data_IF_683899585604
#
_entry.id   IF_683899585604
#
_cell.length_a   1.000
_cell.length_b   1.000
_cell.length_c   1.000
_cell.angle_alpha   90.00
_cell.angle_beta   90.00
_cell.angle_gamma   90.00
#
_symmetry.space_group_name_H-M   'P 1'
#
loop_
_entity.id
_entity.type
_entity.pdbx_description
1 polymer ?
#
# COMPACT_ATOMS: atom_id res chain seq x y z
N UNK A 1 7.48 -11.02 -22.39
CA UNK A 1 7.16 -10.25 -21.51
C UNK A 1 5.56 -10.67 -20.98
N UNK A 2 5.74 -10.29 -19.45
CA UNK A 2 4.19 -10.78 -18.71
C UNK A 2 3.13 -9.73 -19.31
N UNK A 3 2.22 -10.17 -20.10
CA UNK A 3 0.83 -9.81 -20.36
C UNK A 3 0.09 -8.91 -18.78
N UNK A 4 0.75 -8.85 -17.71
CA UNK A 4 0.16 -9.27 -16.18
C UNK A 4 1.11 -7.24 -16.10
N UNK A 5 1.94 -7.07 -16.89
CA UNK A 5 2.67 -5.77 -16.82
C UNK A 5 2.82 -5.13 -18.17
N UNK A 6 2.02 -5.01 -18.96
CA UNK A 6 1.37 -4.01 -19.89
C UNK A 6 0.15 -3.10 -19.28
N UNK A 7 0.45 -1.74 -19.86
CA UNK A 7 -0.46 -0.98 -19.65
C UNK A 7 -0.15 0.05 -18.51
N UNK A 8 -0.39 1.43 -18.64
CA UNK A 8 -0.64 2.45 -17.65
C UNK A 8 -1.40 2.50 -17.22
N UNK A 9 -2.75 1.94 -17.05
CA UNK A 9 -3.80 1.40 -16.10
C UNK A 9 -2.72 0.42 -14.87
N UNK A 10 -2.48 -0.47 -15.10
CA UNK A 10 -2.00 -1.39 -14.25
C UNK A 10 -1.17 -0.72 -13.29
N UNK A 11 -0.23 0.40 -13.80
CA UNK A 11 1.01 0.88 -12.56
C UNK A 11 -0.34 2.08 -12.28
N UNK A 12 -1.29 2.73 -12.44
CA UNK A 12 -1.82 3.65 -11.90
C UNK A 12 -2.99 2.94 -10.67
N UNK A 13 -3.71 1.43 -10.71
CA UNK A 13 -4.24 0.87 -9.82
C UNK A 13 -3.40 0.72 -8.91
N UNK A 14 -2.13 -0.22 -9.35
CA UNK A 14 -1.13 -0.21 -8.21
C UNK A 14 -1.01 0.80 -7.19
N UNK A 15 -0.58 1.65 -7.40
CA UNK A 15 -0.61 2.87 -6.27
C UNK A 15 -1.86 3.37 -5.85
N UNK A 16 -2.98 3.46 -6.46
CA UNK A 16 -4.54 3.09 -5.75
C UNK A 16 -4.37 2.29 -4.58
N UNK A 17 -4.42 0.96 -4.95
CA UNK A 17 -4.30 -0.13 -4.52
C UNK A 17 -3.30 0.03 -3.11
N UNK A 18 -2.09 0.34 -3.25
CA UNK A 18 -1.02 1.09 -2.21
C UNK A 18 -1.42 1.58 -0.91
N UNK A 19 -2.05 3.17 -1.94
CA UNK A 19 -2.71 4.49 -1.09
C UNK A 19 -3.84 3.89 0.28
N UNK A 20 -4.61 3.06 -0.28
CA UNK A 20 -5.94 1.98 -0.04
C UNK A 20 -5.66 1.58 1.05
N UNK A 21 -3.98 0.60 0.97
CA UNK A 21 -3.65 -0.25 1.86
C UNK A 21 -3.17 0.44 2.98
N UNK A 22 -3.07 1.51 2.92
CA UNK A 22 -2.18 2.83 3.88
C UNK A 22 -3.69 3.28 4.82
N UNK A 23 -4.47 3.34 3.96
CA UNK A 23 -5.67 4.49 4.89
C UNK A 23 -6.75 2.93 5.25
N UNK A 24 -6.27 1.85 5.24
CA UNK A 24 -7.14 0.57 6.35
C UNK A 24 -6.69 0.47 7.10
N UNK A 25 -7.58 0.20 8.31
CA UNK A 25 -7.05 0.12 9.50
C UNK A 25 -8.02 -1.37 10.12
N UNK A 26 -7.95 -1.51 11.58
CA UNK A 26 -9.45 -1.96 12.32
C UNK A 26 -10.51 -1.66 12.29
N UNK A 27 -10.71 -0.48 11.87
CA UNK A 27 -11.94 0.40 11.96
C UNK A 27 -12.63 -0.05 10.28
N UNK A 28 -11.64 0.24 9.42
CA UNK A 28 -12.62 0.13 7.97
C UNK A 28 -11.33 0.35 6.85
N UNK A 29 -12.05 1.09 5.74
CA UNK A 29 -11.57 1.47 5.17
C UNK A 29 -11.60 3.03 5.31
N UNK A 30 -10.64 4.27 5.27
CA UNK A 30 -10.71 5.55 5.57
C UNK A 30 -10.82 6.55 4.18
N UNK A 31 -10.15 5.65 2.80
CA UNK A 31 -10.11 6.37 1.42
C UNK A 31 -9.64 7.77 1.53
N UNK A 32 -8.85 8.16 2.87
CA UNK A 32 -8.29 9.48 2.99
C UNK A 32 -7.59 10.06 1.33
N UNK A 33 -6.43 8.93 1.59
CA UNK A 33 -5.86 9.33 0.13
C UNK A 33 -6.41 9.37 -0.99
N UNK A 34 -6.71 8.77 -1.22
CA UNK A 34 -7.79 9.06 -2.47
C UNK A 34 -8.78 10.05 -2.71
N UNK A 35 -9.17 10.85 -1.56
CA UNK A 35 -10.25 11.60 -1.42
C UNK A 35 -9.33 13.18 -1.86
N UNK A 36 -7.82 12.86 -1.08
CA UNK A 36 -6.89 13.93 -1.21
C UNK A 36 -6.25 14.14 -2.72
N UNK A 37 -6.07 13.09 -3.52
CA UNK A 37 -5.49 12.53 -4.51
C UNK A 37 -6.86 13.09 -5.85
N UNK A 38 -8.22 12.94 -5.48
CA UNK A 38 -9.47 13.92 -6.46
C UNK A 38 -9.41 15.31 -6.39
N UNK A 39 -9.19 15.53 -4.74
CA UNK A 39 -9.35 17.11 -5.04
C UNK A 39 -8.18 18.03 -5.73
N UNK A 40 -7.42 17.62 -5.34
CA UNK A 40 -6.17 18.06 -5.16
C UNK A 40 -5.74 17.83 -7.14
N UNK A 41 -6.10 16.94 -8.02
CA UNK A 41 -6.17 17.03 -9.42
C UNK A 41 -7.11 17.84 -9.95
N UNK A 42 -8.64 17.76 -9.18
CA UNK A 42 -9.17 19.17 -10.01
C UNK A 42 -8.60 20.41 -9.65
N UNK A 43 -8.32 21.00 -8.27
CA UNK A 43 -7.73 21.98 -8.09
C UNK A 43 -6.39 22.45 -9.02
N UNK A 44 -5.39 21.18 -9.12
CA UNK A 44 -4.81 21.40 -10.15
C UNK A 44 -5.20 21.86 -11.81
N UNK A 45 -6.22 21.45 -12.00
CA UNK A 45 -6.52 21.99 -13.33
C UNK A 45 -6.80 23.59 -13.37
N UNK A 46 -6.98 24.36 -12.27
CA UNK A 46 -7.02 25.37 -12.54
C UNK A 46 -5.60 26.40 -11.96
N UNK A 47 -4.96 25.90 -10.91
CA UNK A 47 -3.59 26.75 -10.98
C UNK A 47 -2.16 25.57 -10.83
N UNK A 48 -2.57 24.58 -11.74
CA UNK A 48 -1.19 24.01 -12.00
C UNK A 48 -1.51 23.11 -12.95
N UNK A 49 -1.94 23.89 -14.53
CA UNK A 49 -2.20 22.93 -15.75
C UNK A 49 -0.97 22.03 -16.17
N UNK A 50 -1.82 20.79 -16.79
CA UNK A 50 -0.61 20.16 -16.83
C UNK A 50 0.63 19.23 -16.19
N UNK A 51 -0.25 19.17 -15.05
CA UNK A 51 0.73 18.79 -14.01
C UNK A 51 -0.35 17.86 -12.90
N UNK A 52 -1.63 17.72 -13.63
CA UNK A 52 -2.51 17.16 -13.08
C UNK A 52 -2.24 15.54 -12.98
N UNK A 53 -1.62 15.13 -13.20
CA UNK A 53 -0.55 13.48 -13.16
C UNK A 53 0.04 13.36 -11.75
N UNK A 54 1.26 14.82 -11.76
CA UNK A 54 2.08 14.73 -10.69
C UNK A 54 1.20 15.03 -9.36
N UNK A 55 0.35 15.82 -9.31
CA UNK A 55 -0.42 16.33 -8.15
C UNK A 55 -1.42 15.36 -7.41
N UNK A 56 -2.06 14.50 -8.55
CA UNK A 56 -2.68 13.60 -8.34
C UNK A 56 -1.91 12.06 -7.46
N UNK A 57 -1.32 11.77 -8.05
CA UNK A 57 0.44 10.90 -7.27
C UNK A 57 1.06 11.40 -6.14
N UNK A 58 0.75 12.52 -6.48
CA UNK A 58 1.39 13.23 -4.54
C UNK A 58 0.21 13.26 -3.78
N UNK A 59 -0.72 13.65 -4.11
CA UNK A 59 -1.95 13.53 -2.84
C UNK A 59 -2.24 11.59 -2.85
N UNK A 60 -1.59 11.15 -3.61
CA UNK A 60 -2.35 9.04 -3.84
C UNK A 60 -1.45 8.95 -2.69
N UNK A 61 0.42 9.68 -2.60
CA UNK A 61 0.80 9.05 -2.02
C UNK A 61 1.57 9.84 -0.64
N UNK A 62 1.00 10.55 -0.24
CA UNK A 62 2.01 12.02 0.24
C UNK A 62 1.92 11.25 1.76
N UNK A 63 0.95 10.09 2.28
CA UNK A 63 1.16 9.74 3.74
C UNK A 63 2.15 7.97 3.65
N UNK A 64 2.77 7.77 2.93
CA UNK A 64 3.40 6.88 2.78
C UNK A 64 4.49 6.75 3.44
N UNK A 65 5.31 7.98 3.83
CA UNK A 65 6.03 8.12 4.69
C UNK A 65 5.88 7.41 6.04
N UNK A 66 4.28 7.69 6.54
CA UNK A 66 3.61 7.06 7.67
C UNK A 66 3.31 5.55 7.91
N UNK A 67 4.27 4.95 7.33
CA UNK A 67 3.88 3.23 7.48
C UNK A 67 4.55 2.64 8.55
N UNK A 68 5.45 3.23 8.98
CA UNK A 68 5.67 2.98 10.79
C UNK A 68 4.83 3.06 12.21
N UNK A 69 3.53 3.73 11.93
CA UNK A 69 2.55 3.97 12.67
C UNK A 69 1.72 3.24 12.81
N UNK A 70 0.93 2.56 14.39
CA UNK A 70 0.00 1.74 14.71
C UNK A 70 -0.91 2.26 13.97
N UNK A 71 -1.36 3.50 14.42
CA UNK A 71 -2.79 3.99 14.04
C UNK A 71 -2.33 5.10 12.82
N UNK A 72 -3.58 4.69 11.66
CA UNK A 72 -2.90 6.01 10.80
C UNK A 72 -3.31 7.08 10.85
N UNK A 73 -2.45 7.83 10.33
CA UNK A 73 -1.35 9.20 10.53
C UNK A 73 -2.69 10.01 10.77
N UNK A 74 -3.59 10.44 9.95
CA UNK A 74 -4.92 10.80 10.40
C UNK A 74 -5.93 10.83 11.24
N UNK A 75 -5.60 9.30 12.22
CA UNK A 75 -6.27 9.52 13.47
C UNK A 75 -5.15 10.32 14.80
N UNK A 76 -4.04 10.18 14.42
CA UNK A 76 -3.41 10.65 15.22
C UNK A 76 -3.29 12.32 14.98
N UNK A 77 -3.75 12.65 13.68
CA UNK A 77 -4.01 14.64 13.24
C UNK A 77 -5.19 14.60 14.21
N UNK A 78 -6.18 13.80 14.63
CA UNK A 78 -7.55 14.35 14.43
C UNK A 78 -7.48 13.97 16.06
N UNK A 79 -7.18 13.21 16.51
CA UNK A 79 -7.00 12.65 18.25
C UNK A 79 -5.53 14.26 19.23
N UNK A 80 -5.48 14.42 18.68
CA UNK A 80 -4.38 15.49 19.40
C UNK A 80 -3.40 14.60 19.90
N UNK A 81 -2.95 13.72 18.94
CA UNK A 81 -1.79 12.78 19.20
C UNK A 81 -0.48 13.69 19.35
N UNK A 82 0.41 12.98 19.60
CA UNK A 82 1.69 13.47 19.95
C UNK A 82 2.40 14.10 18.70
N UNK A 83 2.59 15.31 18.25
CA UNK A 83 3.11 15.71 17.03
C UNK A 83 4.39 16.13 17.25
N UNK A 84 5.06 15.57 17.76
CA UNK A 84 6.49 15.30 18.15
C UNK A 84 7.05 13.88 17.96
N UNK A 85 5.98 12.75 17.43
CA UNK A 85 6.28 11.53 17.04
C UNK A 85 7.26 11.94 15.81
N UNK A 86 8.62 11.41 15.76
CA UNK A 86 9.15 11.56 14.39
C UNK A 86 8.72 11.02 13.02
N UNK A 87 8.38 10.15 13.68
CA UNK A 87 7.67 9.04 12.19
C UNK A 87 6.90 10.56 12.06
N UNK A 88 5.69 11.00 12.72
CA UNK A 88 4.76 12.14 12.45
C UNK A 88 5.62 12.94 11.33
N UNK A 89 7.09 13.54 11.97
CA UNK A 89 7.50 14.56 11.82
C UNK A 89 8.57 14.66 10.56
N UNK A 90 8.79 13.59 10.35
CA UNK A 90 9.66 12.75 9.07
C UNK A 90 8.79 12.03 7.87
N UNK A 91 7.64 11.91 7.87
CA UNK A 91 6.68 10.86 7.33
C UNK A 91 7.06 11.76 5.91
N UNK A 92 6.75 12.90 5.77
CA UNK A 92 7.26 14.00 4.17
C UNK A 92 8.42 13.70 3.55
N UNK A 93 9.63 13.47 4.25
CA UNK A 93 10.70 13.43 3.79
C UNK A 93 10.66 11.39 3.48
N UNK A 94 10.29 10.82 4.66
CA UNK A 94 10.77 9.69 3.61
C UNK A 94 9.72 9.12 2.80
N UNK A 95 8.47 9.81 2.93
CA UNK A 95 7.67 9.42 1.85
C UNK A 95 7.77 10.07 0.29
N UNK A 96 8.63 11.37 0.32
CA UNK A 96 9.49 11.72 -1.15
C UNK A 96 10.46 10.62 -1.22
N UNK A 97 11.33 10.52 0.21
CA UNK A 97 12.10 9.48 -0.94
C UNK A 97 11.52 8.04 -1.32
N UNK A 98 10.75 7.37 -0.74
CA UNK A 98 10.08 6.09 -1.01
C UNK A 98 9.55 6.37 -2.58
N UNK A 99 8.95 7.62 -2.77
CA UNK A 99 8.56 8.29 -4.21
C UNK A 99 9.07 8.46 -5.31
N UNK A 100 10.41 9.24 -4.37
CA UNK A 100 11.69 8.91 -5.83
C UNK A 100 12.09 7.63 -6.49
N UNK A 101 12.00 6.56 -5.72
CA UNK A 101 12.21 5.07 -5.93
C UNK A 101 11.73 4.85 -7.35
N UNK A 102 10.14 5.50 -7.18
CA UNK A 102 9.16 4.79 -8.25
C UNK A 102 9.90 5.52 -9.55
N UNK A 103 9.37 4.77 -10.56
CA UNK A 103 9.52 5.29 -11.70
C UNK A 103 8.59 6.32 -12.02
N UNK A 104 9.17 7.46 -12.59
CA UNK A 104 8.40 8.80 -13.17
C UNK A 104 7.57 9.85 -12.62
N UNK A 105 7.94 9.27 -10.52
CA UNK A 105 7.72 10.07 -9.89
C UNK A 105 8.03 11.26 -9.13
N UNK A 106 9.22 11.75 -9.75
CA UNK A 106 9.96 12.85 -9.65
C UNK A 106 9.58 13.84 -8.83
N UNK A 107 8.72 14.51 -9.41
CA UNK A 107 8.04 15.88 -9.51
C UNK A 107 7.18 15.66 -8.47
N UNK A 108 6.23 14.25 -8.21
CA UNK A 108 5.17 13.78 -7.31
C UNK A 108 6.00 14.13 -5.74
N UNK A 109 7.58 13.45 -5.72
CA UNK A 109 8.51 13.41 -4.72
C UNK A 109 9.00 14.67 -4.02
N UNK A 110 8.41 16.12 -4.81
CA UNK A 110 9.04 17.23 -4.33
C UNK A 110 7.44 17.55 -3.46
N UNK A 111 6.43 17.33 -4.00
CA UNK A 111 5.17 17.86 -3.71
C UNK A 111 4.65 17.53 -2.69
N UNK A 112 4.99 15.95 -2.07
CA UNK A 112 5.35 15.14 -1.31
C UNK A 112 6.07 15.49 -0.15
N UNK A 113 7.12 15.71 -0.33
CA UNK A 113 7.83 16.85 0.79
C UNK A 113 7.46 17.98 1.20
N UNK A 114 6.91 18.53 0.33
CA UNK A 114 6.82 19.68 0.93
C UNK A 114 5.02 20.32 1.44
N UNK A 115 4.34 19.12 1.34
CA UNK A 115 2.94 19.24 1.55
C UNK A 115 2.78 19.43 2.91
N UNK A 116 3.48 19.65 4.14
CA UNK A 116 3.76 20.08 5.67
C UNK A 116 4.40 21.62 5.45
N UNK A 117 4.65 22.04 4.72
CA UNK A 117 5.33 23.48 4.54
C UNK A 117 4.05 24.48 4.72
N UNK A 118 4.37 25.00 5.83
CA UNK A 118 3.02 26.33 5.93
C UNK A 118 2.79 27.45 5.55
N UNK A 119 2.41 28.23 4.78
CA UNK A 119 2.70 29.39 3.81
C UNK A 119 3.54 30.39 4.66
N UNK A 120 3.10 30.86 6.44
CA UNK A 120 3.83 31.38 6.87
C UNK A 120 5.21 31.04 7.51
N UNK A 121 5.75 29.90 7.13
CA UNK A 121 7.09 29.34 7.04
C UNK A 121 6.89 28.59 8.67
N UNK A 122 6.11 28.30 9.39
CA UNK A 122 6.08 27.88 10.12
C UNK A 122 5.76 25.92 9.71
N UNK A 123 5.79 25.90 9.38
CA UNK A 123 5.78 24.55 8.69
C UNK A 123 7.13 23.39 8.65
N UNK A 124 7.01 22.48 8.03
CA UNK A 124 7.96 21.20 8.07
C UNK A 124 8.05 20.51 6.26
N UNK A 125 9.20 20.01 6.16
CA UNK A 125 10.14 20.14 7.01
C UNK A 125 11.42 21.12 6.52
N UNK A 126 11.06 21.76 5.64
CA UNK A 126 12.27 22.94 4.77
C UNK A 126 12.17 24.58 5.82
N UNK A 127 11.03 24.22 6.44
CA UNK A 127 10.23 25.77 6.65
C UNK A 127 10.33 26.76 5.74
N UNK A 128 10.12 26.69 4.37
CA UNK A 128 9.48 27.43 3.11
C UNK A 128 8.34 28.04 3.12
N UNK A 129 8.61 29.53 2.92
CA UNK A 129 7.64 30.54 3.26
C UNK A 129 6.92 31.02 1.81
N UNK A 130 5.64 31.08 1.91
CA UNK A 130 4.94 31.90 0.52
C UNK A 130 5.44 30.97 -0.46
N UNK A 131 5.62 31.88 -1.43
CA UNK A 131 6.10 31.16 -3.01
C UNK A 131 7.31 30.17 -2.99
N UNK A 132 7.97 29.92 -1.94
CA UNK A 132 9.27 29.37 -1.93
C UNK A 132 8.82 27.35 -1.58
N UNK A 133 7.62 27.50 -1.71
CA UNK A 133 6.66 26.11 -1.33
C UNK A 133 6.18 25.97 -3.09
N UNK A 134 6.29 24.61 -3.38
CA UNK A 134 6.13 24.13 -4.78
C UNK A 134 4.06 24.72 -5.00
N UNK A 135 3.75 24.66 -5.88
CA UNK A 135 2.34 25.35 -6.17
C UNK A 135 2.02 23.10 -5.55
N UNK A 136 2.14 22.57 -6.20
CA UNK A 136 1.68 21.15 -6.14
C UNK A 136 1.99 20.83 -5.12
N UNK A 137 2.91 21.08 -4.34
CA UNK A 137 2.86 20.74 -2.40
C UNK A 137 1.77 21.71 -1.24
N UNK A 138 1.49 22.97 -2.21
CA UNK A 138 0.45 23.57 -1.64
C UNK A 138 -0.89 23.18 -1.79
N UNK A 139 -1.02 22.75 -3.07
CA UNK A 139 -2.69 22.04 -3.47
C UNK A 139 -2.52 20.60 -2.51
N UNK A 140 -1.56 20.01 -2.62
CA UNK A 140 -1.57 18.72 -1.99
C UNK A 140 -1.96 19.07 -0.27
N UNK A 141 -1.67 19.98 0.19
CA UNK A 141 -1.80 20.78 1.45
C UNK A 141 -3.25 21.15 1.87
N UNK A 142 -4.08 21.72 0.33
CA UNK A 142 -5.35 22.14 1.39
C UNK A 142 -6.15 20.48 0.94
N UNK A 143 -5.94 20.20 -0.10
CA UNK A 143 -6.42 19.03 -0.41
C UNK A 143 -6.72 17.54 0.94
N UNK A 144 -5.36 17.95 2.03
CA UNK A 144 -4.94 17.05 2.75
C UNK A 144 -5.67 17.81 4.32
N UNK A 145 -5.74 18.90 4.61
CA UNK A 145 -6.76 19.69 5.52
C UNK A 145 -7.90 19.70 5.35
N UNK A 146 -8.72 19.49 3.84
CA UNK A 146 -10.03 19.73 3.72
C UNK A 146 -10.43 18.31 4.28
N UNK A 147 -9.86 17.11 3.89
CA UNK A 147 -10.51 15.96 4.42
C UNK A 147 -9.93 15.63 5.98
N UNK A 148 -9.20 15.62 6.41
CA UNK A 148 -9.21 15.75 7.74
C UNK A 148 -10.14 16.84 8.60
N UNK A 149 -10.31 17.91 8.04
CA UNK A 149 -11.46 18.83 8.56
C UNK A 149 -12.97 18.35 8.30
N UNK A 150 -13.29 17.32 7.29
CA UNK A 150 -14.17 16.56 7.43
C UNK A 150 -14.09 15.55 8.57
N UNK A 151 -13.30 15.01 8.97
CA UNK A 151 -13.26 13.48 10.08
C UNK A 151 -13.21 14.39 11.36
N UNK A 152 -12.72 15.83 11.59
CA UNK A 152 -12.17 15.76 13.20
C UNK A 152 -13.66 16.73 13.90
N UNK A 153 -14.70 17.09 12.90
CA UNK A 153 -15.86 17.70 13.60
C UNK A 153 -17.05 17.10 13.05
N UNK A 154 -17.04 16.53 11.93
CA UNK A 154 -18.08 15.52 11.00
C UNK A 154 -18.65 16.83 10.65
N UNK A 155 -18.01 17.64 9.46
CA UNK A 155 -18.30 19.25 9.08
C UNK A 155 -19.08 18.42 7.63
N UNK A 156 -20.02 18.91 7.81
CA UNK A 156 -20.48 18.96 5.95
C UNK A 156 -19.27 19.78 5.09
N UNK A 157 -19.69 18.73 4.00
CA UNK A 157 -19.01 19.74 3.13
C UNK A 157 -18.07 20.99 3.32
N UNK A 158 -19.23 21.90 2.92
CA UNK A 158 -19.78 23.18 3.14
C UNK A 158 -19.07 24.05 4.29
N UNK A 159 -19.08 23.33 5.04
CA UNK A 159 -18.46 23.89 6.42
C UNK A 159 -17.00 23.65 6.23
N UNK A 160 -16.39 22.84 6.04
CA UNK A 160 -14.98 22.04 6.04
C UNK A 160 -14.55 23.19 4.89
N UNK A 161 -15.07 23.49 3.88
CA UNK A 161 -14.87 24.32 2.67
C UNK A 161 -14.34 26.16 3.34
N UNK A 162 -15.57 26.57 4.03
CA UNK A 162 -15.19 27.73 5.11
C UNK A 162 -14.29 27.73 6.05
N UNK A 163 -13.97 26.47 6.52
CA UNK A 163 -12.82 26.44 7.63
C UNK A 163 -11.38 26.28 6.84
N UNK A 164 -11.65 26.02 5.79
CA UNK A 164 -9.99 26.50 5.39
C UNK A 164 -9.52 27.58 5.08
N UNK A 165 -10.68 28.68 4.62
CA UNK A 165 -10.88 30.09 4.33
C UNK A 165 -9.61 30.87 5.63
N UNK A 166 -10.46 30.08 6.97
CA UNK A 166 -9.60 30.42 8.12
C UNK A 166 -8.33 30.45 8.05
N UNK A 167 -7.52 29.62 7.37
CA UNK A 167 -6.52 29.10 7.25
C UNK A 167 -5.51 30.10 6.33
N UNK A 168 -6.32 30.15 5.54
CA UNK A 168 -5.67 31.15 4.03
C UNK A 168 -4.19 32.05 4.96
N UNK A 169 -3.13 32.37 4.65
CA UNK A 169 -2.22 33.28 4.34
C UNK A 169 -1.16 32.82 5.55
N UNK A 170 -2.16 31.86 6.43
CA UNK A 170 -1.42 31.02 7.69
C UNK A 170 -0.65 29.55 7.40
N UNK A 171 -1.30 28.65 7.59
CA UNK A 171 -1.09 27.24 6.77
C UNK A 171 -0.85 27.31 6.00
N UNK A 172 -2.02 27.54 4.77
CA UNK A 172 -2.59 26.97 3.40
C UNK A 172 -2.23 28.62 2.42
N UNK A 173 -1.80 28.39 1.43
CA UNK A 173 -0.92 29.32 0.43
C UNK A 173 -2.94 29.90 0.13
N UNK A 174 -3.19 31.21 0.29
CA UNK A 174 -4.29 31.73 -0.11
C UNK A 174 -5.00 31.08 -1.88
N UNK A 175 -4.29 31.46 -2.80
CA UNK A 175 -4.67 31.17 -4.53
C UNK A 175 -4.71 29.53 -4.09
N UNK A 176 -3.98 28.69 -3.54
CA UNK A 176 -4.75 27.46 -3.85
C UNK A 176 -5.62 26.95 -2.86
N UNK A 177 -5.93 27.91 -1.54
CA UNK A 177 -7.35 27.42 -1.08
C UNK A 177 -8.39 28.09 -1.83
N UNK A 178 -8.35 29.21 -2.99
CA UNK A 178 -8.92 29.59 -3.35
C UNK A 178 -9.77 29.30 -4.80
N UNK A 179 -8.42 28.80 -5.77
CA UNK A 179 -8.68 27.63 -7.05
C UNK A 179 -9.37 26.00 -5.38
N UNK A 180 -9.07 25.64 -4.53
CA UNK A 180 -9.54 24.36 -4.24
C UNK A 180 -10.95 24.76 -3.85
N UNK A 181 -11.49 26.09 -3.58
CA UNK A 181 -13.14 26.72 -3.06
C UNK A 181 -13.50 26.11 -4.59
N UNK A 182 -12.60 26.63 -5.64
CA UNK A 182 -13.62 27.01 -7.08
C UNK A 182 -13.69 25.16 -7.34
N UNK A 183 -12.76 24.45 -6.86
CA UNK A 183 -12.37 22.98 -7.81
C UNK A 183 -14.17 22.32 -7.09
N UNK A 184 -14.34 22.66 -6.03
CA UNK A 184 -15.31 22.30 -5.13
C UNK A 184 -16.72 22.69 -4.98
N UNK A 185 -17.00 23.74 -6.29
CA UNK A 185 -18.31 24.27 -6.71
C UNK A 185 -18.91 23.15 -7.54
N UNK A 186 -18.44 22.53 -7.94
CA UNK A 186 -19.03 21.30 -9.16
C UNK A 186 -19.59 20.14 -8.09
N UNK A 187 -21.22 20.91 -8.04
CA UNK A 187 -22.30 19.69 -7.30
C UNK A 187 -21.69 17.77 -7.32
N UNK A 188 -21.85 17.49 -8.60
CA UNK A 188 -21.94 15.95 -8.71
C UNK A 188 -20.77 15.71 -8.16
N UNK A 189 -19.18 15.86 -8.86
CA UNK A 189 -17.82 15.62 -7.96
C UNK A 189 -18.10 15.47 -7.06
N UNK A 190 -18.32 16.64 -6.31
CA UNK A 190 -18.25 17.22 -4.62
C UNK A 190 -19.30 16.16 -3.98
N UNK A 191 -20.28 15.79 -4.59
CA UNK A 191 -21.11 14.74 -4.01
C UNK A 191 -20.53 13.72 -3.90
N UNK A 192 -19.48 13.22 -5.42
CA UNK A 192 -18.81 11.85 -4.83
C UNK A 192 -18.00 12.06 -4.30
N UNK A 193 -17.18 12.73 -4.48
CA UNK A 193 -15.72 13.07 -3.47
C UNK A 193 -16.21 12.44 -1.45
N UNK A 194 -17.64 12.89 -1.35
CA UNK A 194 -17.65 12.83 0.08
C UNK A 194 -18.58 11.46 0.06
N UNK A 195 -18.51 10.67 -0.52
CA UNK A 195 -19.30 9.46 -0.94
C UNK A 195 -18.45 7.95 -0.66
N UNK A 196 -18.13 7.65 0.17
CA UNK A 196 -17.49 6.27 0.32
C UNK A 196 -18.00 5.26 -0.86
N UNK A 197 -19.23 5.36 -0.90
CA UNK A 197 -19.83 4.25 -2.12
C UNK A 197 -19.61 4.43 -3.69
N UNK A 198 -19.13 5.96 -4.12
CA UNK A 198 -19.02 6.33 -5.77
C UNK A 198 -17.31 6.39 -5.69
N UNK A 199 -16.58 6.68 -4.71
CA UNK A 199 -15.00 7.01 -4.79
C UNK A 199 -14.57 6.37 -5.72
N UNK A 200 -14.75 4.96 -5.40
CA UNK A 200 -14.39 3.75 -6.69
C UNK A 200 -14.48 3.90 -7.69
N UNK A 201 -15.53 4.40 -8.39
CA UNK A 201 -16.08 4.67 -10.07
C UNK A 201 -15.39 5.78 -9.92
N UNK A 202 -15.10 7.08 -9.03
CA UNK A 202 -14.83 8.31 -9.39
C UNK A 202 -12.90 8.40 -9.55
N UNK A 203 -12.88 7.04 -8.83
CA UNK A 203 -10.92 7.12 -9.20
C UNK A 203 -10.34 6.37 -10.02
N UNK A 204 -11.58 5.40 -10.59
CA UNK A 204 -11.33 4.81 -12.12
C UNK A 204 -11.51 5.57 -13.15
N UNK A 205 -12.53 6.54 -13.07
CA UNK A 205 -13.02 7.80 -14.26
C UNK A 205 -11.61 8.58 -14.55
N UNK A 206 -11.40 8.80 -13.08
CA UNK A 206 -10.32 9.91 -12.97
C UNK A 206 -8.91 9.35 -13.58
N UNK A 207 -8.64 8.04 -12.97
CA UNK A 207 -7.23 7.38 -13.57
C UNK A 207 -7.45 7.32 -15.55
N UNK A 208 -8.44 6.84 -16.22
CA UNK A 208 -8.61 6.97 -17.19
C UNK A 208 -8.33 8.38 -18.31
N UNK A 209 -9.04 9.06 -17.29
CA UNK A 209 -8.53 10.82 -17.74
C UNK A 209 -7.16 11.02 -17.92
N UNK A 210 -6.33 10.91 -16.73
CA UNK A 210 -5.46 11.04 -16.52
C UNK A 210 -4.38 10.92 -17.64
N UNK A 211 -3.10 12.31 -18.17
CA UNK A 211 -2.27 12.17 -18.94
C UNK A 211 -1.94 10.62 -18.65
N UNK A 212 -0.59 10.22 -19.95
CA UNK A 212 0.39 9.38 -19.85
C UNK A 212 1.43 9.68 -18.78
N UNK A 213 2.03 9.11 -17.81
CA UNK A 213 3.06 9.36 -16.64
C UNK A 213 4.36 9.36 -17.92
N UNK A 214 5.51 10.35 -18.68
CA UNK A 214 6.45 9.54 -19.30
C UNK A 214 7.38 8.66 -18.12
N UNK A 215 7.41 7.58 -18.33
CA UNK A 215 8.63 6.64 -17.42
C UNK A 215 9.47 6.04 -18.94
N UNK A 216 10.81 6.62 -18.21
CA UNK A 216 11.38 6.07 -18.54
C UNK A 216 12.36 4.59 -18.58
N UNK A 217 11.18 3.96 -17.75
CA UNK A 217 11.61 3.00 -17.15
C UNK A 217 10.87 1.81 -18.32
N UNK A 218 11.99 0.46 -18.67
CA UNK A 218 11.41 -0.54 -19.58
C UNK A 218 9.72 -1.35 -18.90
N UNK A 219 10.30 -1.11 -17.60
CA UNK A 219 9.15 -2.33 -16.84
C UNK A 219 7.95 -1.37 -15.76
N UNK A 220 7.85 -0.48 -15.85
CA UNK A 220 7.59 0.29 -14.68
C UNK A 220 6.90 -0.62 -13.55
N UNK A 221 5.89 -1.05 -14.40
CA UNK A 221 4.65 -2.27 -13.15
C UNK A 221 6.01 -3.12 -12.02
N UNK A 222 6.77 -3.66 -12.96
CA UNK A 222 7.71 -4.68 -12.93
C UNK A 222 8.63 -4.06 -11.37
N UNK A 223 9.02 -3.02 -11.76
CA UNK A 223 9.51 -2.02 -11.10
C UNK A 223 8.75 -1.74 -9.51
N UNK A 224 7.84 -1.09 -9.38
CA UNK A 224 7.04 -1.12 -8.51
C UNK A 224 6.41 -2.11 -7.62
N UNK A 225 6.13 -3.01 -8.13
CA UNK A 225 5.97 -4.45 -7.77
C UNK A 225 6.81 -4.59 -6.70
N UNK A 226 8.57 -4.53 -7.47
CA UNK A 226 9.67 -4.65 -6.28
C UNK A 226 9.91 -3.68 -5.23
N UNK A 227 9.62 -2.43 -5.64
CA UNK A 227 9.71 -1.72 -4.35
C UNK A 227 8.55 -1.48 -3.49
N UNK A 228 7.32 -1.76 -3.74
CA UNK A 228 6.38 -2.76 -3.26
C UNK A 228 6.49 -3.94 -1.86
N UNK A 229 6.57 -4.54 -2.61
CA UNK A 229 7.73 -5.89 -1.71
C UNK A 229 8.61 -5.22 -0.77
N UNK A 230 9.66 -4.34 -0.92
CA UNK A 230 10.51 -4.24 0.15
C UNK A 230 9.51 -2.64 0.99
N UNK A 231 8.60 -2.31 0.60
CA UNK A 231 7.69 -1.61 1.00
C UNK A 231 7.48 -2.47 2.26
N UNK A 232 6.68 -3.72 2.14
CA UNK A 232 5.45 -4.30 2.79
C UNK A 232 6.84 -4.85 3.49
N UNK A 233 7.87 -5.54 3.72
CA UNK A 233 8.75 -6.01 3.83
C UNK A 233 9.43 -4.79 5.45
N UNK A 234 9.51 -4.13 5.51
CA UNK A 234 9.54 -2.29 6.14
C UNK A 234 8.35 -2.63 7.51
N UNK A 235 7.30 -3.29 6.94
CA UNK A 235 6.04 -3.65 8.28
C UNK A 235 6.79 -4.26 9.46
N UNK A 236 7.42 -5.33 9.30
CA UNK A 236 8.29 -5.48 10.40
C UNK A 236 9.77 -5.52 10.09
N UNK A 237 10.00 -5.30 11.54
CA UNK A 237 11.67 -5.32 11.82
C UNK A 237 12.63 -6.04 11.26
N UNK A 238 12.13 -7.32 10.87
CA UNK A 238 13.06 -9.01 10.75
C UNK A 238 12.45 -9.22 9.18
N UNK A 239 11.61 -8.80 8.75
CA UNK A 239 11.50 -9.31 7.14
C UNK A 239 12.01 -8.59 5.97
N UNK A 240 12.84 -8.10 6.18
CA UNK A 240 13.99 -7.96 5.04
C UNK A 240 14.10 -8.67 4.14
N UNK A 241 14.02 -8.55 2.81
CA UNK A 241 14.04 -9.16 1.83
C UNK A 241 12.99 -10.14 1.83
N UNK A 242 12.30 -10.82 2.57
CA UNK A 242 11.04 -12.21 2.87
C UNK A 242 10.37 -12.23 1.46
N UNK A 243 9.73 -11.20 1.41
CA UNK A 243 8.66 -11.12 -0.07
C UNK A 243 9.66 -11.49 -1.14
N UNK A 244 10.82 -10.92 -1.25
CA UNK A 244 11.89 -11.63 -2.28
C UNK A 244 12.34 -13.03 -2.30
N UNK A 245 12.22 -13.78 -1.71
CA UNK A 245 12.99 -15.14 -1.45
C UNK A 245 11.90 -16.02 -0.80
N UNK A 246 10.85 -15.70 -0.44
CA UNK A 246 9.44 -16.09 -0.96
C UNK A 246 8.95 -16.61 -2.28
N UNK A 247 9.32 -15.42 -3.05
CA UNK A 247 8.75 -15.60 -4.22
C UNK A 247 10.03 -16.29 -5.28
N UNK A 248 11.57 -16.36 -5.17
CA UNK A 248 12.21 -17.07 -5.14
C UNK A 248 12.21 -18.11 -4.94
N UNK A 249 12.15 -19.11 -3.71
CA UNK A 249 11.50 -20.45 -3.51
C UNK A 249 10.42 -20.97 -4.19
N UNK A 250 9.61 -19.82 -4.39
CA UNK A 250 7.91 -19.92 -5.09
C UNK A 250 8.11 -20.58 -6.54
N UNK A 251 8.91 -19.75 -7.21
CA UNK A 251 9.66 -20.12 -8.53
C UNK A 251 10.15 -21.42 -8.75
N UNK A 252 11.36 -21.48 -8.18
CA UNK A 252 12.23 -22.78 -7.57
C UNK A 252 11.22 -24.32 -7.68
N UNK A 253 10.46 -24.30 -6.27
CA UNK A 253 9.13 -25.30 -6.60
C UNK A 253 8.07 -25.13 -7.84
N UNK A 254 7.97 -24.55 -8.33
CA UNK A 254 6.98 -24.26 -9.82
C UNK A 254 7.96 -25.15 -10.41
N UNK A 255 9.64 -25.07 -10.44
CA UNK A 255 10.40 -25.28 -11.56
C UNK A 255 10.22 -27.08 -10.89
N UNK A 256 10.32 -27.51 -9.97
CA UNK A 256 10.61 -28.57 -10.37
C UNK A 256 9.06 -29.66 -10.19
N UNK A 257 7.80 -29.11 -9.71
CA UNK A 257 6.64 -29.10 -10.25
C UNK A 257 6.80 -29.41 -11.98
N UNK A 258 6.95 -28.93 -12.87
CA UNK A 258 7.04 -28.57 -14.33
C UNK A 258 6.03 -27.55 -14.78
N UNK A 259 5.75 -26.14 -14.08
CA UNK A 259 4.74 -25.45 -14.24
C UNK A 259 5.54 -24.68 -15.22
N UNK A 260 4.72 -23.65 -16.24
CA UNK A 260 5.20 -22.94 -17.13
C UNK A 260 6.17 -21.44 -16.88
N UNK A 261 6.17 -20.82 -17.95
CA UNK A 261 6.84 -19.76 -17.84
C UNK A 261 5.37 -18.83 -17.68
N UNK A 262 5.05 -18.84 -17.61
CA UNK A 262 3.71 -17.67 -17.58
C UNK A 262 3.47 -18.19 -16.12
N UNK A 263 3.17 -19.58 -15.16
CA UNK A 263 2.54 -19.84 -14.08
C UNK A 263 3.52 -19.37 -13.24
N UNK A 264 5.22 -20.03 -13.42
CA UNK A 264 6.59 -19.10 -12.46
C UNK A 264 6.11 -18.00 -12.30
N UNK A 265 6.15 -16.78 -13.52
CA UNK A 265 6.11 -15.38 -13.70
C UNK A 265 5.03 -15.22 -12.72
N UNK A 266 3.54 -15.60 -12.50
CA UNK A 266 2.75 -15.32 -11.59
C UNK A 266 2.78 -15.63 -10.34
N UNK A 267 3.61 -16.88 -10.05
CA UNK A 267 4.12 -17.48 -8.75
C UNK A 267 5.38 -16.29 -8.30
N UNK A 268 6.33 -15.42 -8.95
CA UNK A 268 6.84 -14.19 -8.38
C UNK A 268 6.28 -13.13 -8.42
N UNK A 269 5.22 -12.81 -8.55
CA UNK A 269 4.49 -11.46 -8.65
C UNK A 269 3.67 -11.96 -6.88
N UNK A 270 3.16 -12.77 -7.37
CA UNK A 270 2.16 -13.33 -5.91
C UNK A 270 3.28 -13.61 -4.72
N UNK A 271 4.06 -14.39 -5.09
CA UNK A 271 5.15 -14.13 -3.80
C UNK A 271 5.47 -12.68 -3.65
N UNK A 272 5.85 -11.98 -4.37
CA UNK A 272 6.43 -10.70 -4.02
C UNK A 272 5.30 -9.56 -3.14
N UNK A 273 4.27 -9.94 -3.44
CA UNK A 273 2.69 -9.73 -3.16
C UNK A 273 2.35 -9.83 -2.25
N UNK A 274 2.16 -11.24 -1.41
CA UNK A 274 1.43 -12.41 -0.74
C UNK A 274 1.02 -11.19 0.64
N UNK A 275 1.67 -10.67 0.92
CA UNK A 275 1.70 -10.02 2.28
C UNK A 275 1.17 -8.66 2.09
N UNK A 276 1.09 -8.16 1.12
CA UNK A 276 0.11 -7.20 0.69
C UNK A 276 -0.69 -6.20 1.43
N UNK A 277 -1.88 -6.87 2.15
CA UNK A 277 -2.32 -6.68 3.33
C UNK A 277 -1.44 -6.51 4.91
N UNK A 278 -0.50 -6.91 4.92
CA UNK A 278 -0.02 -6.68 5.97
C UNK A 278 0.22 -4.88 6.38
N UNK A 279 0.12 -4.26 5.67
CA UNK A 279 0.54 -2.90 5.64
C UNK A 279 -0.49 -2.43 6.19
N UNK A 280 -1.94 -2.76 6.66
CA UNK A 280 -3.02 -2.32 7.53
C UNK A 280 -2.92 -3.24 9.06
N UNK A 281 -1.89 -3.94 9.54
CA UNK A 281 -1.51 -4.45 10.48
C UNK A 281 -0.76 -3.61 11.15
N UNK A 282 -1.36 -3.22 12.30
CA UNK A 282 -0.64 -2.12 13.24
C UNK A 282 0.94 -2.58 13.64
N UNK A 283 2.30 -2.04 13.69
CA UNK A 283 3.54 -2.47 13.79
C UNK A 283 3.07 -3.13 15.30
N UNK A 284 2.87 -2.58 16.40
CA UNK A 284 2.94 -3.03 17.75
C UNK A 284 2.49 -4.48 17.53
N UNK A 285 1.56 -4.60 17.09
CA UNK A 285 1.02 -6.53 17.24
C UNK A 285 1.55 -7.49 16.15
N UNK A 286 2.49 -6.84 14.94
CA UNK A 286 2.82 -6.99 14.40
C UNK A 286 4.71 -7.64 15.22
N UNK A 287 5.27 -6.76 15.62
CA UNK A 287 6.72 -6.95 15.89
C UNK A 287 6.78 -6.80 18.03
N UNK A 288 5.64 -7.64 18.10
CA UNK A 288 5.43 -7.96 19.52
C UNK A 288 6.03 -9.12 20.47
N UNK A 289 6.94 -8.85 21.04
CA UNK A 289 7.68 -9.59 21.74
C UNK A 289 7.46 -10.78 22.38
N UNK A 290 6.53 -11.02 22.55
CA UNK A 290 5.50 -12.36 23.50
C UNK A 290 4.35 -12.68 22.18
N UNK A 291 3.42 -13.28 22.66
CA UNK A 291 2.49 -14.57 22.35
C UNK A 291 1.42 -12.93 21.53
N UNK A 292 0.98 -13.51 20.73
CA UNK A 292 0.04 -12.71 20.49
C UNK A 292 -1.54 -13.25 21.14
N UNK A 293 -2.26 -12.39 21.75
CA UNK A 293 -3.61 -12.71 22.31
C UNK A 293 -4.61 -13.10 20.92
N UNK A 294 -5.67 -14.24 21.03
CA UNK A 294 -6.87 -14.19 20.15
C UNK A 294 -7.24 -13.09 19.45
N UNK A 295 -7.30 -12.03 20.11
CA UNK A 295 -7.93 -10.44 19.57
C UNK A 295 -6.65 -10.51 18.63
N UNK A 296 -5.53 -10.18 19.27
CA UNK A 296 -4.44 -9.66 18.07
C UNK A 296 -4.52 -10.65 16.82
N UNK A 297 -4.10 -12.01 17.28
CA UNK A 297 -4.01 -12.72 16.28
C UNK A 297 -5.31 -12.69 15.44
N UNK A 298 -6.40 -12.67 15.99
CA UNK A 298 -7.74 -12.44 14.53
C UNK A 298 -7.42 -11.40 13.54
N UNK A 299 -6.26 -9.97 13.91
CA UNK A 299 -6.41 -8.86 13.52
C UNK A 299 -5.32 -9.54 12.09
N UNK A 300 -4.72 -10.14 12.42
CA UNK A 300 -3.40 -10.49 12.04
C UNK A 300 -4.12 -11.38 10.79
N UNK A 301 -4.90 -12.74 11.25
CA UNK A 301 -5.70 -13.28 9.97
C UNK A 301 -6.39 -12.50 9.22
N UNK A 302 -6.64 -11.49 9.27
CA UNK A 302 -7.31 -10.52 7.73
C UNK A 302 -6.22 -10.43 6.78
N UNK A 303 -5.01 -9.96 7.23
CA UNK A 303 -4.08 -9.47 6.00
C UNK A 303 -4.24 -10.50 4.68
N UNK A 304 -4.16 -11.80 4.05
CA UNK A 304 -4.72 -12.49 3.12
C UNK A 304 -5.58 -12.30 2.42
N UNK A 305 -6.66 -11.94 3.27
CA UNK A 305 -7.89 -11.40 1.90
C UNK A 305 -7.82 -10.50 1.96
N UNK A 306 -7.08 -9.08 2.91
CA UNK A 306 -6.92 -7.81 2.25
C UNK A 306 -6.03 -7.71 1.39
N UNK A 307 -4.93 -8.78 1.03
CA UNK A 307 -4.01 -9.19 -0.14
C UNK A 307 -4.83 -9.27 -1.23
N UNK A 308 -5.97 -10.29 -0.89
CA UNK A 308 -6.76 -10.49 -2.16
C UNK A 308 -7.81 -9.26 -2.59
N UNK A 309 -8.35 -8.31 -1.71
CA UNK A 309 -9.19 -7.62 -2.17
C UNK A 309 -8.17 -6.00 -3.12
N UNK A 310 -6.83 -5.98 -2.51
CA UNK A 310 -6.05 -4.96 -2.89
C UNK A 310 -5.34 -5.11 -4.51
N UNK A 311 -5.62 -6.56 -4.55
CA UNK A 311 -4.86 -7.55 -5.90
C UNK A 311 -6.14 -7.28 -6.95
N UNK A 312 -7.36 -7.67 -6.56
CA UNK A 312 -8.56 -7.97 -7.15
C UNK A 312 -8.95 -6.60 -7.66
N UNK A 313 -8.58 -5.30 -7.62
CA UNK A 313 -8.69 -3.56 -7.94
C UNK A 313 -7.33 -3.82 -8.92
N UNK A 314 -6.65 -4.16 -9.28
CA UNK A 314 -5.33 -4.12 -10.05
C UNK A 314 -6.12 -5.27 -11.26
N UNK A 315 -6.42 -5.02 -12.52
CA UNK A 315 -6.61 -5.75 -13.61
C UNK A 315 -6.08 -6.56 -14.04
N UNK A 316 -4.83 -6.30 -14.06
CA UNK A 316 -3.26 -6.76 -14.31
C UNK A 316 -2.99 -8.37 -13.26
N UNK A 317 -3.46 -7.98 -11.86
CA UNK A 317 -3.03 -8.81 -11.13
C UNK A 317 -4.28 -9.35 -10.54
N UNK A 318 -5.70 -9.46 -10.77
CA UNK A 318 -6.50 -10.17 -10.48
C UNK A 318 -7.02 -11.22 -10.24
N UNK A 319 -5.98 -12.23 -11.55
CA UNK A 319 -5.63 -13.51 -10.99
C UNK A 319 -4.63 -14.32 -10.15
N UNK A 320 -3.92 -12.94 -9.63
CA UNK A 320 -3.06 -13.31 -8.46
C UNK A 320 -3.60 -13.50 -6.93
N UNK A 321 -4.56 -13.05 -7.12
CA UNK A 321 -5.32 -12.25 -5.68
C UNK A 321 -5.72 -13.24 -5.22
N UNK A 322 -6.06 -14.45 -5.07
CA UNK A 322 -6.15 -15.60 -4.48
C UNK A 322 -4.93 -16.54 -4.46
N UNK A 323 -4.50 -16.18 -5.08
CA UNK A 323 -2.71 -16.83 -5.55
C UNK A 323 -1.88 -16.48 -4.28
N UNK A 324 -1.73 -15.21 -3.47
CA UNK A 324 -1.31 -14.59 -2.92
C UNK A 324 -1.92 -14.27 -1.36
N UNK A 325 -3.49 -14.24 -1.53
CA UNK A 325 -4.06 -14.15 -0.04
C UNK A 325 -4.27 -15.43 -0.17
N UNK A 326 -4.62 -16.59 -0.99
CA UNK A 326 -4.33 -18.13 -0.28
C UNK A 326 -3.71 -18.52 0.36
N UNK A 327 -2.62 -18.35 0.74
CA UNK A 327 -1.22 -18.56 1.14
C UNK A 327 -1.00 -19.04 2.99
N UNK A 328 -1.81 -18.62 3.34
CA UNK A 328 -2.32 -19.04 4.81
C UNK A 328 -3.68 -20.29 4.90
N UNK A 329 -4.13 -20.59 4.07
CA UNK A 329 -5.14 -21.70 3.58
C UNK A 329 -4.55 -23.02 3.61
N UNK A 330 -4.93 -24.31 4.23
CA UNK A 330 -4.40 -25.11 5.07
C UNK A 330 -4.98 -26.76 4.22
N UNK A 331 -4.34 -27.79 3.39
CA UNK A 331 -5.07 -28.84 2.97
C UNK A 331 -5.75 -29.05 3.67
N UNK A 332 -5.93 -29.20 4.91
CA UNK A 332 -7.04 -29.75 5.75
C UNK A 332 -8.02 -29.12 5.85
N UNK A 333 -8.26 -28.06 5.60
CA UNK A 333 -9.04 -26.91 5.66
C UNK A 333 -8.90 -25.92 7.02
N UNK A 334 -8.04 -26.20 7.84
CA UNK A 334 -7.95 -25.27 9.17
C UNK A 334 -7.08 -23.97 9.05
N UNK A 335 -7.20 -23.81 7.56
CA UNK A 335 -6.77 -22.45 7.34
C UNK A 335 -7.57 -21.34 7.40
N UNK A 336 -7.01 -20.29 6.75
CA UNK A 336 -7.72 -18.78 6.69
C UNK A 336 -7.44 -18.26 5.52
N UNK A 337 -8.12 -16.90 4.69
CA UNK A 337 -9.25 -16.44 5.52
C UNK A 337 -10.47 -17.13 5.22
N UNK A 338 -10.48 -18.23 4.38
CA UNK A 338 -11.98 -18.69 3.78
C UNK A 338 -12.31 -20.26 4.13
N UNK A 339 -10.80 -21.03 5.19
CA UNK A 339 -10.61 -22.27 5.61
C UNK A 339 -11.08 -22.71 3.84
N UNK A 340 -10.70 -23.14 3.32
CA UNK A 340 -10.74 -23.58 2.34
C UNK A 340 -9.78 -24.72 2.18
N UNK A 341 -10.34 -26.02 1.75
CA UNK A 341 -10.26 -27.33 1.21
C UNK A 341 -9.17 -27.76 0.42
N UNK A 342 -8.99 -28.69 0.23
CA UNK A 342 -8.09 -29.05 -1.06
C UNK A 342 -9.06 -29.32 -2.42
N UNK A 343 -8.89 -28.87 -3.26
CA UNK A 343 -9.63 -28.98 -4.68
C UNK A 343 -10.29 -27.28 -4.51
N UNK A 344 -10.10 -26.59 -3.92
CA UNK A 344 -10.63 -24.74 -3.54
C UNK A 344 -9.33 -24.25 -3.78
N UNK A 345 -8.22 -24.52 -2.93
CA UNK A 345 -7.22 -23.62 -2.54
C UNK A 345 -6.04 -23.58 -4.22
N UNK A 346 -6.12 -22.54 -4.93
CA UNK A 346 -5.28 -22.35 -5.82
C UNK A 346 -4.06 -23.51 -5.95
N UNK A 347 -3.53 -23.65 -7.10
CA UNK A 347 -2.13 -24.14 -6.91
C UNK A 347 -0.81 -23.58 -6.36
N UNK A 348 -1.00 -22.62 -6.81
CA UNK A 348 -0.16 -21.33 -6.82
C UNK A 348 0.15 -21.44 -5.31
N UNK A 349 -1.34 -21.18 -4.85
CA UNK A 349 -1.32 -20.64 -3.01
C UNK A 349 -0.25 -21.35 -2.25
N UNK A 350 -1.08 -22.85 -2.75
CA UNK A 350 0.23 -23.83 -1.72
C UNK A 350 1.42 -23.81 -2.11
N UNK A 351 2.01 -23.80 -3.15
CA UNK A 351 3.80 -23.28 -3.09
C UNK A 351 3.92 -22.78 -2.64
N UNK A 352 3.18 -21.28 -2.58
CA UNK A 352 3.37 -20.04 -1.50
C UNK A 352 3.30 -20.27 0.12
N UNK A 353 2.51 -21.24 0.44
CA UNK A 353 2.23 -21.63 1.75
C UNK A 353 3.53 -22.26 2.17
N UNK A 354 4.26 -23.49 1.28
CA UNK A 354 5.38 -23.98 1.51
C UNK A 354 6.71 -22.91 1.39
N UNK A 355 6.63 -22.38 0.52
CA UNK A 355 7.86 -20.77 0.71
C UNK A 355 7.76 -20.03 1.32
N UNK A 356 6.51 -19.89 2.13
CA UNK A 356 6.79 -19.10 3.07
C UNK A 356 7.16 -19.41 4.37
N UNK A 357 6.61 -20.71 4.68
CA UNK A 357 6.82 -21.37 6.21
C UNK A 357 8.59 -22.22 5.43
N UNK A 358 8.87 -22.69 4.54
CA UNK A 358 10.30 -22.29 4.66
C UNK A 358 11.52 -21.22 5.04
N UNK A 359 10.81 -20.48 4.63
CA UNK A 359 11.46 -18.62 5.00
C UNK A 359 11.52 -18.23 6.08
N UNK A 360 10.01 -18.40 6.61
CA UNK A 360 9.78 -18.16 8.27
C UNK A 360 10.87 -18.95 8.77
N UNK A 361 10.83 -20.22 8.69
CA UNK A 361 11.55 -21.25 9.41
C UNK A 361 13.03 -21.20 9.51
N UNK A 362 13.61 -20.69 8.61
CA UNK A 362 15.38 -20.62 8.20
C UNK A 362 15.80 -19.54 8.15
N UNK A 363 15.47 -18.36 7.94
CA UNK A 363 15.21 -16.65 8.07
C UNK A 363 15.73 -16.29 10.08
N UNK A 364 16.14 -15.12 10.15
CA UNK A 364 16.42 -14.37 11.35
C UNK A 364 15.50 -14.02 11.91
N UNK A 365 15.03 -14.55 12.75
CA UNK A 365 13.62 -13.58 13.75
C UNK A 365 13.54 -13.70 14.86
N UNK A 366 14.08 -12.13 15.70
CA UNK A 366 14.12 -12.53 17.14
C UNK A 366 13.43 -13.48 18.02
N UNK A 367 12.78 -14.21 17.83
CA UNK A 367 11.97 -14.60 19.20
C UNK A 367 12.37 -16.14 18.66
N UNK A 368 13.02 -16.57 17.02
CA UNK A 368 12.97 -18.37 16.88
C UNK A 368 14.46 -18.42 16.52
N UNK A 369 15.01 -19.86 16.95
CA UNK A 369 16.23 -20.50 16.55
C UNK A 369 16.00 -20.31 15.67
N UNK A 370 16.85 -20.32 14.56
CA UNK A 370 16.95 -20.19 13.23
C UNK A 370 17.36 -21.73 13.05
N UNK A 371 16.33 -22.72 12.09
CA UNK A 371 16.63 -23.77 11.91
C UNK A 371 17.17 -24.25 10.67
N UNK A 372 18.47 -25.46 10.69
CA UNK A 372 18.77 -25.59 9.50
C UNK A 372 17.58 -26.07 8.26
N UNK A 373 18.14 -25.56 6.83
CA UNK A 373 17.21 -25.30 5.99
C UNK A 373 16.50 -27.17 5.92
N UNK A 374 17.46 -27.95 6.52
CA UNK A 374 17.12 -29.35 6.43
C UNK A 374 16.28 -29.78 7.37
N UNK A 375 16.08 -29.14 8.43
CA UNK A 375 15.37 -29.51 9.51
C UNK A 375 13.92 -28.80 9.07
N UNK A 376 13.86 -27.58 8.61
CA UNK A 376 12.65 -27.25 7.96
C UNK A 376 12.02 -27.76 6.95
N UNK A 377 12.81 -28.02 6.07
CA UNK A 377 12.43 -29.32 4.95
C UNK A 377 11.40 -30.59 5.63
N UNK A 378 12.13 -31.04 6.50
CA UNK A 378 12.07 -32.34 7.58
C UNK A 378 10.50 -31.93 8.31
N UNK A 379 10.00 -30.86 8.77
CA UNK A 379 8.85 -29.76 9.28
C UNK A 379 7.73 -30.43 8.20
N UNK A 380 8.23 -29.81 7.32
CA UNK A 380 6.89 -29.41 6.06
C UNK A 380 6.82 -31.12 5.91
N UNK A 381 7.75 -32.12 5.59
CA UNK A 381 7.37 -33.59 5.12
C UNK A 381 6.68 -33.73 5.94
N UNK A 382 6.62 -33.52 7.20
CA UNK A 382 6.15 -33.84 8.44
C UNK A 382 4.53 -33.75 8.34
N UNK A 383 4.07 -32.47 7.86
CA UNK A 383 2.82 -31.90 7.94
C UNK A 383 2.28 -31.98 6.37
N UNK A 384 2.88 -32.59 6.12
CA UNK A 384 2.36 -32.99 4.57
C UNK A 384 1.05 -33.65 4.73
N UNK A 385 -0.33 -33.82 3.83
CA UNK A 385 -2.03 -33.34 3.64
C UNK A 385 -2.66 -33.13 5.12
N UNK A 386 -1.97 -32.48 5.91
CA UNK A 386 -2.43 -31.46 6.85
C UNK A 386 -2.28 -29.74 6.38
N UNK A 387 -1.41 -29.47 6.96
CA UNK A 387 -1.10 -27.89 6.73
C UNK A 387 -0.76 -27.65 5.16
N UNK A 388 0.09 -28.50 4.50
CA UNK A 388 1.16 -28.41 3.05
C UNK A 388 0.45 -29.48 2.16
N UNK A 389 0.08 -29.24 1.41
CA UNK A 389 -0.05 -30.42 0.00
C UNK A 389 1.01 -31.13 -0.31
N UNK A 390 0.83 -32.12 0.03
CA UNK A 390 1.30 -33.46 -0.17
C UNK A 390 2.70 -33.28 -1.56
N UNK A 391 2.02 -32.94 -2.85
CA UNK A 391 2.83 -32.93 -3.71
C UNK A 391 4.22 -31.91 -3.97
N UNK A 392 3.38 -30.17 -3.73
CA UNK A 392 4.58 -29.67 -3.09
C UNK A 392 5.32 -29.60 -2.08
N UNK A 393 5.30 -30.11 -1.19
CA UNK A 393 5.65 -31.00 -0.03
C UNK A 393 6.73 -31.79 -0.52
N UNK A 394 6.64 -32.69 -1.26
CA UNK A 394 7.76 -33.81 -1.71
C UNK A 394 8.88 -32.95 -2.40
N UNK A 395 8.62 -32.10 -3.11
CA UNK A 395 9.96 -31.47 -4.01
C UNK A 395 10.35 -30.41 -3.16
N UNK A 396 9.89 -30.30 -2.03
CA UNK A 396 10.45 -28.94 -0.95
C UNK A 396 11.74 -29.12 -0.68
N UNK A 397 12.32 -30.20 -0.77
CA UNK A 397 13.82 -30.66 -0.34
C UNK A 397 15.18 -30.01 -1.40
N UNK A 398 14.47 -29.44 -2.83
CA UNK A 398 15.36 -28.53 -3.53
C UNK A 398 15.53 -27.30 -2.87
N UNK A 399 14.66 -26.65 -1.98
CA UNK A 399 15.16 -25.59 -1.26
C UNK A 399 16.44 -25.51 -0.25
N UNK A 400 16.54 -26.61 -0.17
CA UNK A 400 17.63 -27.00 1.10
C UNK A 400 18.97 -26.24 0.53
N UNK A 401 19.07 -26.44 -0.84
CA UNK A 401 20.49 -25.98 -1.79
C UNK A 401 20.29 -24.39 -2.15
N UNK A 402 19.56 -23.91 -1.49
CA UNK A 402 19.11 -22.37 -2.08
C UNK A 402 18.97 -21.35 -0.74
#
# INVERSE_FOLDING_TARGET
MLQIFEGREVFYELMAALSLALDMDARGKLFHAWRVALAARETSRLLLPHREVDVFFAGLLHDIGAMGLDDHIVHQMISGGDLSNPIILGHSEKGAQITRELPAFERASLYILEHHENWDGTGFPGKKKGQEISKGGQIVAVADQFDILLRINQYQGEKALEKLQDRAGQSLAPEAVEAFTVAMEETEFFQDLLNNESLGQLMTWTMEELPEVSCAHPNPVQAAVHIFAGIIDTKHSYTAGHSQRVARYSVILGQELGLGEEELSELEVAGLLHDFGKISVPGSILDKPARLSDTEFQIIKKHPGRTAELLEMVHGLRKLAWIAGGHHERFDGGGYPLGLKNGQIPFGAKILAVSDAFDAMTSKRPYQKNRRPVEAWKIIQKNAGSQFDPEVAAVAGVLVDH
#
